data_IF_493054553426
#
_entry.id   IF_493054553426
#
_cell.length_a   1.000
_cell.length_b   1.000
_cell.length_c   1.000
_cell.angle_alpha   90.00
_cell.angle_beta   90.00
_cell.angle_gamma   90.00
#
_symmetry.space_group_name_H-M   'P 1'
#
loop_
_entity.id
_entity.type
_entity.pdbx_description
1 polymer ?
#
# COMPACT_ATOMS: atom_id res chain seq x y z
N UNK A 1 -14.95 -6.70 3.98
CA UNK A 1 -13.43 -6.49 4.12
C UNK A 1 -13.11 -7.24 5.12
N UNK A 2 -12.30 -8.12 4.86
CA UNK A 2 -11.32 -9.16 5.79
C UNK A 2 -10.44 -8.58 6.65
N UNK A 3 -9.82 -7.21 6.97
CA UNK A 3 -9.01 -7.03 7.45
C UNK A 3 -9.10 -6.32 9.20
N UNK A 4 -8.82 -7.34 10.11
CA UNK A 4 -8.85 -7.82 11.33
C UNK A 4 -8.16 -6.22 11.64
N UNK A 5 -8.64 -5.20 12.96
CA UNK A 5 -8.08 -4.19 12.99
C UNK A 5 -7.06 -4.57 13.61
N UNK A 6 -5.78 -4.64 13.86
CA UNK A 6 -4.86 -4.36 14.60
C UNK A 6 -3.74 -4.16 14.57
N UNK A 7 -2.06 -3.86 15.57
CA UNK A 7 -1.03 -4.24 15.12
C UNK A 7 -0.62 -5.55 15.16
N UNK A 8 0.49 -5.83 14.03
CA UNK A 8 1.09 -7.03 13.50
C UNK A 8 -0.32 -8.40 13.30
N UNK A 9 -1.44 -7.72 12.73
CA UNK A 9 -2.13 -8.58 12.39
C UNK A 9 -1.37 -9.43 11.03
N UNK A 10 -1.87 -10.69 10.49
CA UNK A 10 -1.74 -10.80 9.20
C UNK A 10 -2.00 -9.89 8.29
N UNK A 11 -1.14 -9.50 6.81
CA UNK A 11 -1.66 -8.50 6.05
C UNK A 11 -3.09 -9.70 5.32
N UNK A 12 -3.51 -9.01 4.48
CA UNK A 12 -4.97 -9.13 3.94
C UNK A 12 -4.35 -10.33 2.76
N UNK A 13 -4.74 -10.98 1.70
CA UNK A 13 -4.41 -11.90 0.93
C UNK A 13 -4.07 -10.83 0.15
N UNK A 14 -3.27 -11.08 -1.17
CA UNK A 14 -2.80 -10.40 -2.07
C UNK A 14 -3.42 -9.74 -3.05
N UNK A 15 -4.73 -10.73 -3.55
CA UNK A 15 -5.63 -10.33 -4.29
C UNK A 15 -7.16 -9.59 -3.96
N UNK A 16 -7.16 -9.70 -2.42
CA UNK A 16 -7.69 -8.55 -1.67
C UNK A 16 -7.28 -7.35 -1.74
N UNK A 17 -6.08 -7.16 -1.61
CA UNK A 17 -5.16 -5.66 -1.89
C UNK A 17 -5.48 -5.62 -2.89
N UNK A 18 -5.06 -6.10 -4.13
CA UNK A 18 -5.32 -5.74 -5.74
C UNK A 18 -6.61 -5.24 -6.18
N UNK A 19 -7.75 -6.17 -5.64
CA UNK A 19 -9.15 -5.95 -5.56
C UNK A 19 -9.37 -4.21 -5.14
N UNK A 20 -8.61 -4.18 -3.58
CA UNK A 20 -9.12 -2.57 -3.08
C UNK A 20 -7.96 -1.76 -3.56
N UNK A 21 -6.90 -1.86 -4.36
CA UNK A 21 -6.46 -0.62 -4.91
C UNK A 21 -7.43 -0.61 -6.59
N UNK A 22 -7.57 -1.26 -7.27
CA UNK A 22 -8.41 -1.64 -8.11
C UNK A 22 -10.09 -0.49 -8.12
N UNK A 23 -10.40 -0.82 -7.02
CA UNK A 23 -11.63 -0.26 -6.53
C UNK A 23 -11.24 1.04 -6.55
N UNK A 24 -10.35 1.83 -5.84
CA UNK A 24 -9.71 2.91 -5.62
C UNK A 24 -9.08 3.62 -6.38
N UNK A 25 -8.59 2.86 -7.89
CA UNK A 25 -8.80 3.74 -8.89
C UNK A 25 -9.97 3.96 -9.56
N UNK A 26 -11.16 3.56 -9.51
CA UNK A 26 -12.30 4.06 -10.04
C UNK A 26 -12.56 5.33 -9.40
N UNK A 27 -12.08 5.71 -7.97
CA UNK A 27 -12.66 6.94 -7.91
C UNK A 27 -11.74 8.14 -8.29
N UNK A 28 -12.99 9.01 -9.00
CA UNK A 28 -12.31 10.09 -9.25
C UNK A 28 -11.46 11.15 -8.62
N UNK A 29 -10.42 11.19 -8.77
CA UNK A 29 -9.42 11.93 -8.20
C UNK A 29 -9.31 13.20 -8.70
N UNK A 30 -9.42 14.20 -7.75
CA UNK A 30 -9.67 15.81 -8.17
C UNK A 30 -8.49 15.93 -7.50
N UNK A 31 -7.88 17.79 -7.60
CA UNK A 31 -6.91 18.46 -7.65
C UNK A 31 -5.99 17.93 -6.21
N UNK A 32 -6.71 17.37 -5.68
CA UNK A 32 -5.85 16.82 -3.69
C UNK A 32 -5.27 15.85 -3.91
N UNK A 33 -4.81 15.78 -3.03
CA UNK A 33 -3.98 14.24 -2.52
C UNK A 33 -5.00 13.18 -2.38
N UNK A 34 -4.55 12.00 -2.40
CA UNK A 34 -5.41 11.17 -1.56
C UNK A 34 -4.95 10.51 -0.46
N UNK A 35 -6.00 10.68 0.61
CA UNK A 35 -5.66 10.35 2.16
C UNK A 35 -5.98 8.47 2.14
N UNK A 36 -4.71 8.06 2.58
CA UNK A 36 -5.53 6.94 2.55
C UNK A 36 -5.18 6.44 4.33
N UNK A 37 -5.85 6.14 4.86
CA UNK A 37 -6.36 5.32 6.54
C UNK A 37 -6.40 4.11 7.08
N UNK A 38 -5.40 3.82 8.21
CA UNK A 38 -5.87 2.61 8.40
C UNK A 38 -5.97 2.76 10.51
N UNK A 39 -5.78 1.51 10.99
CA UNK A 39 -6.45 1.06 12.69
C UNK A 39 -5.08 1.99 13.32
N UNK A 40 -3.74 1.96 12.72
CA UNK A 40 -2.95 2.43 13.58
C UNK A 40 -2.03 3.66 12.53
N UNK A 41 -2.35 4.11 11.19
CA UNK A 41 -2.06 4.66 10.22
C UNK A 41 -0.68 4.27 9.51
N UNK A 42 -0.36 3.12 9.87
CA UNK A 42 1.01 2.78 9.56
C UNK A 42 1.11 1.23 8.88
N UNK A 43 0.39 0.31 9.58
CA UNK A 43 0.60 -0.97 9.24
C UNK A 43 -0.34 -1.14 7.57
N UNK A 44 -1.42 -1.27 7.54
CA UNK A 44 -1.91 -1.05 6.39
C UNK A 44 -2.14 0.03 5.41
N UNK A 45 -1.83 1.47 6.03
CA UNK A 45 -1.41 2.30 5.09
C UNK A 45 -0.26 2.47 4.55
N UNK A 46 0.92 1.66 4.61
CA UNK A 46 2.19 1.31 4.51
C UNK A 46 1.99 0.03 3.22
N UNK A 47 1.28 -0.99 3.49
CA UNK A 47 1.12 -2.13 2.75
C UNK A 47 0.89 -1.41 1.56
N UNK A 48 -0.45 -0.92 1.45
CA UNK A 48 -1.23 0.02 0.37
C UNK A 48 -0.45 0.60 -0.74
N UNK A 49 0.32 1.62 -0.07
CA UNK A 49 1.15 2.56 -0.76
C UNK A 49 2.05 2.21 -1.42
N UNK A 50 2.73 0.83 -0.81
CA UNK A 50 3.92 0.32 -1.03
C UNK A 50 3.41 -0.58 -2.81
N UNK A 51 2.50 -1.40 -2.42
CA UNK A 51 1.65 -2.39 -3.87
C UNK A 51 1.16 -0.87 -4.84
N UNK A 52 0.45 0.16 -4.26
CA UNK A 52 0.38 1.31 -5.13
C UNK A 52 0.85 1.74 -6.24
N UNK A 53 2.53 1.62 -5.16
CA UNK A 53 4.04 2.44 -6.04
C UNK A 53 4.43 0.89 -6.70
N UNK A 54 4.29 0.07 -6.76
CA UNK A 54 4.86 -1.32 -7.47
C UNK A 54 4.21 -1.24 -8.87
N UNK A 55 2.62 -1.08 -8.27
CA UNK A 55 1.31 -1.18 -9.67
C UNK A 55 1.66 -0.50 -10.69
N UNK A 56 1.50 1.06 -10.36
CA UNK A 56 2.17 2.32 -10.81
C UNK A 56 3.07 1.98 -11.82
N UNK A 57 4.14 1.63 -11.13
CA UNK A 57 5.81 1.48 -11.53
C UNK A 57 5.79 0.59 -12.64
N UNK A 58 5.07 -0.55 -12.58
CA UNK A 58 4.69 -1.64 -13.37
C UNK A 58 4.06 -1.45 -14.87
N UNK A 59 3.20 -0.25 -14.35
CA UNK A 59 1.99 -0.21 -15.65
C UNK A 59 3.15 0.73 -16.47
N UNK A 60 3.75 2.12 -16.31
CA UNK A 60 4.60 2.82 -17.01
C UNK A 60 5.92 2.32 -17.05
N UNK A 61 6.69 1.67 -16.69
CA UNK A 61 8.07 1.44 -16.63
C UNK A 61 8.01 -0.21 -16.95
N UNK A 62 7.70 -1.11 -16.60
CA UNK A 62 7.19 -2.40 -16.85
C UNK A 62 8.38 -3.20 -15.99
N UNK A 63 9.06 -2.34 -14.45
CA UNK A 63 10.14 -2.78 -13.86
C UNK A 63 9.34 -3.14 -13.00
N UNK A 64 9.71 -3.89 -11.68
CA UNK A 64 9.40 -4.72 -10.70
C UNK A 64 10.13 -4.26 -9.70
N UNK A 65 10.47 -3.49 -8.60
CA UNK A 65 11.22 -3.38 -7.63
C UNK A 65 10.64 -3.03 -6.46
N UNK A 66 10.80 -4.02 -5.17
CA UNK A 66 10.02 -4.02 -3.71
C UNK A 66 10.84 -3.37 -2.93
N UNK A 67 12.10 -3.50 -2.88
CA UNK A 67 12.97 -2.83 -2.66
C UNK A 67 12.93 -0.68 -2.94
N UNK A 68 12.72 -0.37 -4.07
CA UNK A 68 12.45 0.90 -4.43
C UNK A 68 11.56 1.39 -4.01
N UNK A 69 10.28 0.36 -3.74
CA UNK A 69 8.83 0.52 -3.30
C UNK A 69 8.65 0.90 -1.90
N UNK A 70 9.23 -0.33 -1.10
CA UNK A 70 9.77 -0.14 0.44
C UNK A 70 10.54 1.41 0.91
N UNK A 71 11.59 1.49 0.00
CA UNK A 71 11.89 2.58 0.16
C UNK A 71 11.29 3.99 -0.08
N UNK A 72 10.75 4.29 -0.91
CA UNK A 72 10.26 5.24 -1.25
C UNK A 72 8.67 5.79 -0.44
N UNK A 73 7.92 4.88 0.08
CA UNK A 73 6.99 4.69 1.14
C UNK A 73 7.82 5.02 2.59
N UNK A 74 8.80 4.99 2.90
CA UNK A 74 9.43 4.87 4.21
C UNK A 74 10.01 6.38 3.79
N UNK A 75 10.61 7.29 2.92
CA UNK A 75 10.61 8.19 2.71
C UNK A 75 9.52 9.29 3.34
N UNK A 76 8.39 9.05 3.13
CA UNK A 76 7.31 9.76 4.00
C UNK A 76 7.04 9.32 4.98
N UNK A 77 6.69 8.04 5.55
CA UNK A 77 7.38 7.96 6.43
C UNK A 77 7.90 6.27 7.34
N UNK A 78 8.57 6.56 8.14
CA UNK A 78 10.10 5.41 7.88
C UNK A 78 9.19 4.48 8.88
N UNK A 79 7.99 3.99 9.90
CA UNK A 79 7.74 3.03 10.28
C UNK A 79 6.80 2.58 9.33
N UNK A 80 6.55 2.92 7.78
CA UNK A 80 6.34 1.76 7.10
C UNK A 80 6.66 0.74 6.70
N UNK A 81 5.92 -0.25 6.74
CA UNK A 81 6.47 -1.98 5.90
C UNK A 81 7.67 -2.15 6.93
N UNK A 82 6.93 -2.26 8.20
CA UNK A 82 7.91 -2.48 9.49
C UNK A 82 8.15 -3.98 10.01
N UNK A 83 7.90 -4.69 9.18
CA UNK A 83 8.04 -6.13 9.35
C UNK A 83 8.06 -7.51 8.07
N UNK A 84 9.17 -8.09 8.42
CA UNK A 84 9.07 -9.02 7.12
C UNK A 84 7.78 -9.23 6.84
N UNK A 85 7.22 -9.91 7.30
CA UNK A 85 5.99 -10.33 6.62
C UNK A 85 5.06 -9.29 5.60
N UNK A 86 5.65 -8.34 5.45
CA UNK A 86 4.69 -7.06 4.62
C UNK A 86 5.64 -6.94 3.99
N UNK A 87 7.10 -7.42 3.19
CA UNK A 87 8.10 -7.21 2.68
C UNK A 87 7.80 -8.51 1.99
#
# INVERSE_FOLDING_TARGET
TEWEPGRNQPPPSVMTMVMFWQAAERIARGDGPTVTICHDGVTGCGLYLALSFLLERMAVEKEFDVYSAVRAVRRSRPDFVRSLVMY
#
